data_IF_498190198641
#
_entry.id   IF_498190198641
#
_cell.length_a   1.000
_cell.length_b   1.000
_cell.length_c   1.000
_cell.angle_alpha   90.00
_cell.angle_beta   90.00
_cell.angle_gamma   90.00
#
_symmetry.space_group_name_H-M   'P 1'
#
loop_
_entity.id
_entity.type
_entity.pdbx_description
1 polymer ?
#
# COMPACT_ATOMS: atom_id res chain seq x y z
N UNK A 1 14.76 -11.52 -0.20
CA UNK A 1 13.66 -10.34 -0.24
C UNK A 1 12.93 -10.88 0.04
N UNK A 2 11.81 -11.05 0.94
CA UNK A 2 10.36 -11.60 1.03
C UNK A 2 9.26 -10.47 0.84
N UNK A 3 8.49 -11.23 0.15
CA UNK A 3 6.98 -10.69 -0.07
C UNK A 3 5.83 -11.37 0.21
N UNK A 4 4.59 -10.64 0.15
CA UNK A 4 3.27 -11.31 -0.42
C UNK A 4 3.11 -11.04 -1.40
N UNK A 5 2.05 -11.71 -1.95
CA UNK A 5 1.75 -11.26 -3.64
C UNK A 5 0.52 -11.25 -3.93
N UNK A 6 0.03 -10.06 -4.04
CA UNK A 6 -2.00 -10.13 -3.81
C UNK A 6 -2.32 -9.24 -5.18
N UNK A 7 -2.91 -9.95 -6.53
CA UNK A 7 -3.96 -9.51 -7.17
C UNK A 7 -5.10 -8.16 -6.92
N UNK A 8 -4.55 -7.12 -7.24
CA UNK A 8 -5.45 -6.19 -7.56
C UNK A 8 -5.09 -4.81 -7.78
N UNK A 9 -6.15 -3.94 -7.47
CA UNK A 9 -6.02 -2.36 -8.09
C UNK A 9 -5.20 -1.33 -8.26
N UNK A 10 -5.38 -0.44 -8.52
CA UNK A 10 -4.84 1.08 -8.34
C UNK A 10 -5.81 1.51 -7.32
N UNK A 11 -4.64 2.33 -6.33
CA UNK A 11 -5.49 3.09 -5.16
C UNK A 11 -5.80 3.95 -5.71
N UNK A 12 -5.73 4.95 -7.22
CA UNK A 12 -5.75 5.91 -7.09
C UNK A 12 -6.83 5.96 -7.96
N UNK A 13 -7.87 6.75 -8.66
CA UNK A 13 -8.97 6.63 -9.72
C UNK A 13 -7.96 6.48 -11.27
N UNK A 14 -8.24 5.69 -12.33
CA UNK A 14 -9.30 4.87 -12.27
C UNK A 14 -9.78 3.57 -11.24
N UNK A 15 -9.43 3.51 -10.30
CA UNK A 15 -8.78 2.07 -9.71
C UNK A 15 -9.17 0.65 -10.57
N UNK A 16 -8.21 0.76 -11.81
CA UNK A 16 -8.42 -0.56 -12.44
C UNK A 16 -7.60 -1.91 -12.03
N UNK A 17 -8.36 -3.00 -12.17
CA UNK A 17 -7.99 -4.05 -11.19
C UNK A 17 -6.59 -4.73 -12.23
N UNK A 18 -5.86 -4.39 -12.27
CA UNK A 18 -4.79 -5.33 -13.50
C UNK A 18 -3.48 -5.53 -12.83
N UNK A 19 -3.26 -5.11 -11.31
CA UNK A 19 -2.18 -4.65 -10.65
C UNK A 19 -1.84 -6.01 -10.15
N UNK A 20 -0.47 -6.39 -10.34
CA UNK A 20 0.23 -7.32 -9.13
C UNK A 20 0.50 -6.65 -8.55
N UNK A 21 0.22 -6.58 -7.20
CA UNK A 21 1.56 -6.08 -5.49
C UNK A 21 2.11 -6.90 -4.56
N UNK A 22 3.15 -6.12 -4.69
CA UNK A 22 4.63 -7.00 -4.35
C UNK A 22 4.73 -6.31 -2.96
N UNK A 23 4.09 -6.97 -1.39
CA UNK A 23 4.27 -5.88 -0.60
C UNK A 23 5.31 -6.46 0.58
N UNK A 24 6.26 -6.06 0.43
CA UNK A 24 7.65 -6.38 1.13
C UNK A 24 7.46 -6.73 2.77
N UNK A 25 7.77 -8.00 2.88
CA UNK A 25 7.35 -8.18 4.57
C UNK A 25 8.16 -7.61 5.68
N UNK A 26 9.20 -7.17 5.19
CA UNK A 26 10.30 -6.32 6.06
C UNK A 26 10.13 -4.88 5.73
N UNK A 27 9.73 -4.32 7.21
CA UNK A 27 9.22 -2.88 7.58
C UNK A 27 10.80 -2.04 7.31
N UNK A 28 10.75 -1.16 6.50
CA UNK A 28 11.87 -0.25 6.44
C UNK A 28 11.53 1.10 7.30
N UNK A 29 12.19 1.70 8.38
CA UNK A 29 12.36 2.54 9.24
C UNK A 29 12.44 4.03 8.64
N UNK A 30 11.77 5.11 9.47
CA UNK A 30 11.93 6.22 9.19
C UNK A 30 12.12 7.12 10.64
N UNK A 31 12.54 7.38 10.57
CA UNK A 31 12.50 8.58 11.66
C UNK A 31 11.01 9.61 12.13
N UNK A 32 11.02 10.11 12.95
CA UNK A 32 9.63 10.45 13.21
C UNK A 32 9.39 11.90 12.33
N UNK A 33 10.18 12.52 12.90
CA UNK A 33 10.92 14.14 11.73
C UNK A 33 10.32 13.61 10.45
N UNK A 34 11.11 12.61 9.66
CA UNK A 34 10.89 12.62 8.26
C UNK A 34 9.29 11.90 8.13
N UNK A 35 8.71 10.90 9.03
CA UNK A 35 7.48 10.95 8.63
C UNK A 35 6.38 11.96 8.70
N UNK A 36 6.68 13.33 9.62
CA UNK A 36 6.03 13.98 9.87
C UNK A 36 5.71 15.32 8.47
N UNK A 37 7.73 15.22 8.29
CA UNK A 37 7.44 16.52 7.08
C UNK A 37 7.33 15.91 6.04
N UNK A 38 6.84 14.70 5.26
CA UNK A 38 6.36 14.15 4.52
C UNK A 38 4.57 14.35 4.25
N UNK A 39 3.90 13.82 5.06
CA UNK A 39 2.61 13.87 5.50
C UNK A 39 2.49 15.43 5.74
N UNK A 40 3.41 16.14 6.22
CA UNK A 40 2.90 18.28 5.85
C UNK A 40 2.17 18.10 4.23
N UNK A 41 3.34 17.45 3.35
CA UNK A 41 3.65 17.79 1.98
C UNK A 41 2.30 17.43 1.51
N UNK A 42 2.05 15.63 1.71
CA UNK A 42 0.78 14.77 1.16
C UNK A 42 -0.26 15.01 1.56
N UNK A 43 -0.62 15.42 3.00
CA UNK A 43 -1.88 15.20 3.66
C UNK A 43 -2.15 13.66 4.24
N UNK A 44 -3.40 13.05 4.39
CA UNK A 44 -3.76 12.05 4.54
C UNK A 44 -4.06 11.52 2.69
N UNK A 45 -3.46 10.56 2.09
CA UNK A 45 -3.97 10.60 1.19
C UNK A 45 -3.87 8.73 0.92
N UNK A 46 -4.28 8.94 1.97
CA UNK A 46 -4.08 7.01 1.61
C UNK A 46 -5.49 6.51 1.93
N UNK A 47 -5.94 5.24 0.62
CA UNK A 47 -7.44 4.85 0.39
C UNK A 47 -7.94 4.17 1.55
N UNK A 48 -8.80 3.66 2.25
CA UNK A 48 -9.60 3.19 2.81
C UNK A 48 -8.54 2.03 2.36
N UNK A 49 -8.73 0.69 3.26
CA UNK A 49 -8.81 -0.83 3.23
C UNK A 49 -10.09 -1.30 2.60
N UNK A 50 -9.95 -2.06 1.85
CA UNK A 50 -11.12 -2.53 1.01
C UNK A 50 -11.15 -4.08 1.48
N UNK A 51 -12.47 -4.68 0.80
CA UNK A 51 -12.90 -6.37 1.48
C UNK A 51 -12.09 -7.13 0.77
N UNK A 52 -11.77 -8.33 1.08
CA UNK A 52 -10.82 -9.21 0.67
C UNK A 52 -11.56 -10.19 -0.49
N UNK A 53 -12.60 -10.21 -0.76
CA UNK A 53 -13.35 -10.76 -1.64
C UNK A 53 -12.90 -12.27 -2.17
N UNK A 54 -12.40 -13.19 -1.14
CA UNK A 54 -11.74 -14.62 -1.61
C UNK A 54 -10.88 -14.44 -2.23
N UNK A 55 -9.43 -13.23 -2.19
CA UNK A 55 -8.67 -13.56 -2.26
C UNK A 55 -7.46 -14.45 -1.09
N UNK A 56 -6.80 -15.26 -1.63
CA UNK A 56 -5.64 -15.45 -0.64
C UNK A 56 -4.38 -14.87 -0.82
N UNK A 57 -3.79 -14.31 0.43
CA UNK A 57 -2.37 -13.19 0.94
C UNK A 57 -1.48 -14.49 1.38
N UNK A 58 -0.33 -14.82 0.71
CA UNK A 58 0.66 -15.39 0.74
C UNK A 58 2.32 -14.97 1.09
#
# INVERSE_FOLDING_TARGET
MIFTIIKGALTSPPNTATVNWFVLKHVVEASPKQMYSINKIEGNNARPIQGQFGRVVD
#
